data_IF_147463416272
#
_entry.id   IF_147463416272
#
_cell.length_a   1.000
_cell.length_b   1.000
_cell.length_c   1.000
_cell.angle_alpha   90.00
_cell.angle_beta   90.00
_cell.angle_gamma   90.00
#
_symmetry.space_group_name_H-M   'P 1'
#
loop_
_entity.id
_entity.type
_entity.pdbx_description
1 polymer ?
#
# COMPACT_ATOMS: atom_id res chain seq x y z
N UNK A 1 21.71 23.38 -20.46
CA UNK A 1 19.89 22.23 -19.65
C UNK A 1 20.45 21.56 -19.58
N UNK A 2 20.61 21.55 -18.40
CA UNK A 2 19.88 20.35 -17.51
C UNK A 2 20.52 20.30 -15.79
N UNK A 3 19.59 20.67 -14.71
CA UNK A 3 20.19 19.99 -13.50
C UNK A 3 18.88 20.78 -12.18
N UNK A 4 17.89 20.80 -12.95
CA UNK A 4 17.04 21.40 -12.23
C UNK A 4 15.91 20.75 -11.79
N UNK A 5 15.56 19.13 -12.51
CA UNK A 5 14.91 18.09 -12.33
C UNK A 5 15.25 17.48 -11.26
N UNK A 6 16.51 16.89 -10.98
CA UNK A 6 17.28 16.29 -9.81
C UNK A 6 16.80 16.84 -8.25
N UNK A 7 17.11 18.79 -8.18
CA UNK A 7 16.97 19.07 -7.16
C UNK A 7 15.66 19.03 -6.74
N UNK A 8 14.51 19.14 -7.59
CA UNK A 8 12.75 18.88 -7.42
C UNK A 8 12.59 17.28 -6.24
N UNK A 9 12.69 16.47 -6.60
CA UNK A 9 12.86 15.30 -6.00
C UNK A 9 13.38 15.42 -5.08
N UNK A 10 14.95 15.57 -4.49
CA UNK A 10 15.55 15.26 -3.31
C UNK A 10 14.59 16.14 -2.54
N UNK A 11 14.45 17.57 -2.84
CA UNK A 11 13.45 18.44 -2.08
C UNK A 11 12.21 18.04 -1.34
N UNK A 12 11.64 17.56 -2.47
CA UNK A 12 10.33 16.60 -1.92
C UNK A 12 10.32 15.55 -1.10
N UNK A 13 11.57 14.47 -1.41
CA UNK A 13 11.98 13.65 -0.80
C UNK A 13 12.65 13.57 1.04
N UNK A 14 13.25 15.34 0.68
CA UNK A 14 13.58 15.90 2.26
C UNK A 14 12.30 16.93 3.13
N UNK A 15 11.17 17.42 2.01
CA UNK A 15 10.32 17.46 3.17
C UNK A 15 9.41 16.82 3.61
N UNK A 16 9.38 15.31 3.10
CA UNK A 16 8.38 14.05 3.80
C UNK A 16 8.93 13.69 4.45
N UNK A 17 10.62 13.23 4.41
CA UNK A 17 11.65 12.77 5.34
C UNK A 17 11.45 13.89 7.08
N UNK A 18 11.46 14.85 6.99
CA UNK A 18 11.28 16.10 7.59
C UNK A 18 9.96 15.94 9.04
N UNK A 19 8.91 15.16 8.23
CA UNK A 19 7.78 15.44 9.07
C UNK A 19 7.73 13.48 9.44
N UNK A 20 8.27 13.33 8.97
CA UNK A 20 8.54 11.20 8.80
C UNK A 20 9.23 11.06 10.48
N UNK A 21 9.97 11.97 10.59
CA UNK A 21 11.16 11.64 11.98
C UNK A 21 10.33 11.49 12.93
N UNK A 22 9.23 11.70 13.05
CA UNK A 22 8.00 11.38 14.02
C UNK A 22 7.33 10.04 14.18
N UNK A 23 7.09 9.51 12.53
CA UNK A 23 6.83 7.59 13.09
C UNK A 23 7.79 6.84 13.47
N UNK A 24 9.32 7.04 13.93
CA UNK A 24 10.27 6.33 15.00
C UNK A 24 9.99 5.47 15.76
N UNK A 25 9.54 4.59 15.66
CA UNK A 25 9.49 2.97 16.15
C UNK A 25 10.35 2.16 15.93
N UNK A 26 11.25 1.61 16.48
CA UNK A 26 11.71 0.65 15.70
C UNK A 26 11.12 -0.81 15.34
N UNK A 27 12.20 -1.24 14.29
CA UNK A 27 11.54 -2.34 13.87
C UNK A 27 10.37 -2.93 13.24
N UNK A 28 9.68 -2.72 12.34
CA UNK A 28 9.06 -3.15 11.40
C UNK A 28 9.43 -4.20 10.59
N UNK A 29 9.18 -5.24 11.89
CA UNK A 29 9.36 -6.31 11.12
C UNK A 29 8.19 -6.98 10.49
N UNK A 30 8.11 -7.01 8.76
CA UNK A 30 7.45 -7.37 7.74
C UNK A 30 7.05 -8.41 7.74
N UNK A 31 5.74 -8.30 7.13
CA UNK A 31 4.83 -9.61 7.37
C UNK A 31 5.47 -10.64 6.39
N UNK A 32 6.58 -11.13 7.18
CA UNK A 32 7.63 -12.28 6.03
C UNK A 32 6.62 -13.47 5.89
N UNK A 33 6.02 -13.95 6.05
CA UNK A 33 5.47 -15.09 5.39
C UNK A 33 4.21 -15.63 4.40
N UNK A 34 3.64 -16.47 4.14
CA UNK A 34 2.93 -16.67 3.13
C UNK A 34 1.69 -16.90 3.96
N UNK A 35 0.41 -15.85 4.15
CA UNK A 35 -0.93 -16.30 4.89
C UNK A 35 -1.42 -17.87 4.42
N UNK A 36 -2.24 -18.70 5.16
CA UNK A 36 -3.19 -19.14 4.66
C UNK A 36 -4.39 -18.71 4.44
N UNK A 37 -5.06 -18.09 3.29
CA UNK A 37 -5.60 -17.43 2.79
C UNK A 37 -7.05 -17.91 2.96
N UNK A 38 -8.23 -17.23 3.04
CA UNK A 38 -9.63 -17.63 3.14
C UNK A 38 -10.32 -18.46 2.36
N UNK A 39 -9.50 -19.25 1.35
CA UNK A 39 -9.71 -19.98 0.77
C UNK A 39 -8.26 -20.63 0.17
N UNK A 40 -7.74 -21.56 -0.33
CA UNK A 40 -6.41 -22.43 -0.61
C UNK A 40 -5.62 -21.43 -1.26
N UNK A 41 -4.63 -20.88 -1.09
CA UNK A 41 -3.85 -19.82 -2.14
C UNK A 41 -3.32 -20.32 -3.22
N UNK A 42 -3.73 -21.80 -3.56
CA UNK A 42 -3.24 -22.26 -5.12
C UNK A 42 -4.88 -21.55 -5.91
N UNK A 43 -5.72 -21.28 -5.10
CA UNK A 43 -7.15 -20.28 -5.99
C UNK A 43 -7.06 -19.09 -5.59
N UNK A 44 -6.06 -18.45 -5.21
CA UNK A 44 -6.31 -16.93 -5.68
C UNK A 44 -6.27 -16.27 -7.00
N UNK A 45 -7.71 -15.32 -7.09
CA UNK A 45 -7.06 -14.59 -8.31
C UNK A 45 -6.04 -14.04 -8.68
N UNK A 46 -5.17 -14.17 -9.56
CA UNK A 46 -4.21 -13.17 -9.46
C UNK A 46 -4.35 -12.13 -10.97
N UNK A 47 -3.92 -10.66 -10.38
CA UNK A 47 -3.88 -9.77 -11.62
C UNK A 47 -2.95 -9.45 -11.66
N UNK A 48 -2.32 -9.66 -12.81
CA UNK A 48 -0.93 -9.80 -13.12
C UNK A 48 -0.38 -8.57 -14.23
N UNK A 49 -1.25 -8.41 -15.13
CA UNK A 49 -1.11 -6.92 -16.46
C UNK A 49 -1.40 -5.70 -15.93
N UNK A 50 -1.00 -4.80 -16.14
CA UNK A 50 -1.05 -3.32 -16.28
C UNK A 50 -2.95 -3.56 -16.76
N UNK A 51 -3.60 -2.68 -16.11
CA UNK A 51 -4.89 -2.63 -16.57
C UNK A 51 -5.97 -4.28 -16.73
N UNK A 52 -5.57 -4.55 -16.25
CA UNK A 52 -6.17 -6.43 -15.68
C UNK A 52 -7.27 -5.98 -14.92
N UNK A 53 -7.98 -6.30 -14.89
CA UNK A 53 -9.37 -5.54 -14.01
C UNK A 53 -10.58 -7.20 -13.78
N UNK A 54 -11.18 -7.42 -12.47
CA UNK A 54 -11.88 -8.61 -12.07
C UNK A 54 -13.27 -7.46 -11.62
N UNK A 55 -14.31 -8.41 -11.81
CA UNK A 55 -15.73 -7.64 -11.36
C UNK A 55 -16.17 -8.41 -10.19
N UNK A 56 -16.22 -7.63 -8.44
CA UNK A 56 -16.35 -9.24 -7.98
C UNK A 56 -18.15 -8.49 -7.06
N UNK A 57 -19.10 -9.65 -7.32
CA UNK A 57 -20.63 -9.10 -7.09
C UNK A 57 -21.23 -9.36 -5.46
N UNK A 58 -21.57 -8.15 -4.80
CA UNK A 58 -21.80 -8.59 -3.36
C UNK A 58 -22.77 -9.73 -3.27
N UNK A 59 -22.57 -10.03 -2.13
CA UNK A 59 -23.68 -11.30 -1.70
C UNK A 59 -24.90 -10.56 -2.10
N UNK A 60 -26.24 -11.30 -1.40
CA UNK A 60 -27.55 -11.09 -1.24
C UNK A 60 -27.73 -9.72 -0.31
N UNK A 61 -26.63 -10.19 0.86
CA UNK A 61 -26.97 -8.97 1.69
C UNK A 61 -25.84 -7.86 2.21
N UNK A 62 -25.15 -7.54 0.51
CA UNK A 62 -23.94 -6.90 0.47
C UNK A 62 -22.58 -7.07 0.36
N UNK A 63 -21.60 -6.45 1.21
CA UNK A 63 -20.15 -6.93 1.62
C UNK A 63 -20.02 -7.00 2.81
N UNK A 64 -19.18 -8.23 3.36
CA UNK A 64 -18.75 -8.10 5.20
C UNK A 64 -17.52 -7.01 5.02
N UNK A 65 -17.16 -7.22 6.37
CA UNK A 65 -15.00 -6.74 5.83
C UNK A 65 -14.57 -6.85 4.53
N UNK A 66 -14.21 -5.77 3.95
CA UNK A 66 -13.32 -6.14 3.02
C UNK A 66 -11.72 -5.60 3.31
N UNK A 67 -10.70 -6.86 3.25
CA UNK A 67 -9.06 -6.52 4.39
C UNK A 67 -8.33 -6.53 3.06
N UNK A 68 -7.55 -4.84 2.92
CA UNK A 68 -6.49 -5.16 1.56
C UNK A 68 -5.21 -5.15 2.56
N UNK A 69 -4.48 -5.72 2.56
CA UNK A 69 -3.31 -5.85 3.12
C UNK A 69 -2.04 -6.07 2.03
N UNK A 70 -0.88 -5.75 2.36
CA UNK A 70 0.66 -5.94 2.01
C UNK A 70 1.21 -7.30 2.23
N UNK A 71 2.28 -8.48 1.45
CA UNK A 71 3.27 -9.31 1.27
C UNK A 71 4.02 -8.90 1.09
N UNK A 72 4.89 -9.21 1.04
CA UNK A 72 6.28 -9.83 0.36
C UNK A 72 7.45 -10.56 0.84
N UNK A 73 8.38 -10.30 0.01
CA UNK A 73 9.50 -11.41 0.24
C UNK A 73 10.70 -11.28 0.89
N UNK A 74 11.01 -11.93 1.87
CA UNK A 74 12.37 -11.72 2.95
C UNK A 74 13.61 -11.92 1.99
N UNK A 75 14.14 -10.75 2.16
CA UNK A 75 15.45 -10.68 1.30
C UNK A 75 16.37 -10.88 2.60
N UNK A 76 17.11 -11.89 2.05
CA UNK A 76 18.55 -12.57 3.36
C UNK A 76 19.83 -12.00 2.28
N UNK A 77 20.78 -11.35 3.03
CA UNK A 77 22.21 -11.08 2.40
C UNK A 77 23.02 -11.73 3.07
N UNK A 78 23.90 -12.28 2.96
CA UNK A 78 25.35 -12.17 3.44
C UNK A 78 25.81 -11.21 4.17
N UNK A 79 26.17 -11.44 5.83
CA UNK A 79 26.60 -10.62 6.64
C UNK A 79 27.53 -10.00 6.10
N UNK A 80 27.85 -8.86 5.91
CA UNK A 80 29.45 -7.83 5.55
C UNK A 80 30.33 -8.20 6.33
N UNK A 81 31.57 -8.11 5.93
CA UNK A 81 32.81 -8.42 6.78
C UNK A 81 33.36 -9.08 6.75
N UNK A 82 35.13 -8.81 6.87
CA UNK A 82 36.04 -10.06 6.57
C UNK A 82 35.81 -10.81 8.30
N UNK A 83 34.78 -11.10 8.98
CA UNK A 83 34.66 -12.07 9.94
C UNK A 83 33.43 -12.62 9.39
N UNK A 84 32.59 -12.21 8.34
CA UNK A 84 31.50 -12.67 8.19
C UNK A 84 31.89 -13.75 7.15
N UNK A 85 32.84 -13.56 6.17
CA UNK A 85 32.96 -14.69 5.24
C UNK A 85 33.34 -16.11 5.83
N UNK A 86 33.98 -16.02 7.09
CA UNK A 86 34.34 -17.17 7.69
C UNK A 86 32.95 -17.90 8.64
N UNK A 87 31.85 -17.20 8.90
CA UNK A 87 30.78 -18.03 9.47
C UNK A 87 30.28 -17.25 8.44
N UNK A 88 29.25 -18.55 7.96
CA UNK A 88 28.27 -18.20 7.24
C UNK A 88 27.02 -17.67 7.69
N UNK A 89 26.96 -16.66 8.05
CA UNK A 89 25.70 -16.04 8.93
C UNK A 89 25.46 -14.84 7.92
N UNK A 90 23.92 -15.31 8.02
CA UNK A 90 23.25 -14.29 6.85
C UNK A 90 22.23 -12.90 7.91
N UNK A 91 22.14 -11.75 7.17
CA UNK A 91 21.58 -10.78 7.77
C UNK A 91 20.67 -10.83 6.93
N UNK A 92 18.95 -10.83 7.26
CA UNK A 92 17.87 -10.07 6.64
C UNK A 92 18.08 -8.52 6.54
N UNK A 93 17.32 -8.28 5.35
CA UNK A 93 17.51 -6.93 5.08
C UNK A 93 16.07 -6.45 5.49
N UNK A 94 16.13 -5.43 6.56
CA UNK A 94 14.71 -4.54 6.57
C UNK A 94 14.34 -3.63 5.74
N UNK A 95 13.21 -3.93 5.59
CA UNK A 95 12.52 -3.12 4.46
C UNK A 95 11.15 -2.55 5.43
N UNK A 96 11.03 -1.05 5.19
CA UNK A 96 10.05 -0.40 5.65
C UNK A 96 8.81 0.01 4.19
N UNK A 97 8.35 -1.05 3.93
CA UNK A 97 6.85 -0.74 3.31
C UNK A 97 5.96 -0.48 3.75
N UNK A 98 5.58 0.31 3.78
CA UNK A 98 3.96 1.08 4.44
C UNK A 98 2.83 1.22 2.96
N UNK A 99 1.75 1.02 3.62
CA UNK A 99 0.39 0.87 2.88
C UNK A 99 -0.63 1.86 3.04
N UNK A 100 -0.91 2.19 2.07
CA UNK A 100 -2.27 4.06 2.24
C UNK A 100 -3.25 3.64 0.86
N UNK A 101 -4.51 4.29 0.73
CA UNK A 101 -5.40 4.96 -0.21
C UNK A 101 -5.70 6.18 -0.47
N UNK A 102 -5.99 6.46 -1.38
CA UNK A 102 -6.69 7.06 -1.47
C UNK A 102 -8.60 7.24 -1.76
N UNK A 103 -9.70 8.22 -1.45
CA UNK A 103 -10.69 7.97 -1.35
C UNK A 103 -11.49 8.59 -1.86
N UNK A 104 -12.93 8.35 -2.27
CA UNK A 104 -13.87 9.13 -2.95
C UNK A 104 -14.96 8.50 -2.30
N UNK A 105 -15.92 9.13 -1.69
CA UNK A 105 -17.28 8.93 -1.98
C UNK A 105 -18.36 9.13 -2.44
N UNK A 106 -19.20 9.06 -2.63
CA UNK A 106 -20.37 9.19 -3.23
C UNK A 106 -20.99 10.38 -2.72
N UNK A 107 -20.49 11.14 -2.20
CA UNK A 107 -21.08 12.34 -2.11
C UNK A 107 -19.89 13.53 -2.45
N UNK A 108 -19.07 12.97 -3.01
CA UNK A 108 -18.50 13.79 -3.55
C UNK A 108 -16.69 14.09 -2.39
N UNK A 109 -16.79 13.69 -1.20
CA UNK A 109 -16.05 13.83 0.21
C UNK A 109 -14.99 12.64 -0.79
N UNK A 110 -13.16 13.62 -0.24
CA UNK A 110 -12.25 12.79 -0.64
C UNK A 110 -11.17 13.11 0.44
N UNK A 111 -10.13 11.97 0.74
CA UNK A 111 -9.23 12.14 1.31
C UNK A 111 -7.83 10.42 0.98
N UNK A 112 -6.72 11.01 2.37
CA UNK A 112 -5.95 9.83 2.47
C UNK A 112 -6.52 8.92 4.06
N UNK A 113 -5.68 7.85 3.37
CA UNK A 113 -5.57 6.97 5.26
C UNK A 113 -4.42 6.40 4.67
N UNK A 114 -3.40 6.64 5.39
CA UNK A 114 -2.25 6.24 5.83
C UNK A 114 -1.58 6.79 7.12
N UNK A 115 -0.33 5.67 7.49
CA UNK A 115 0.53 5.97 8.51
C UNK A 115 1.10 8.10 8.65
N UNK A 116 1.58 7.82 7.39
CA UNK A 116 2.02 9.17 7.75
C UNK A 116 1.33 10.36 7.43
N UNK A 117 1.67 11.14 8.49
CA UNK A 117 0.44 11.95 8.41
C UNK A 117 -0.26 12.07 9.73
N UNK A 118 -0.62 10.62 10.19
CA UNK A 118 -1.92 10.11 11.54
C UNK A 118 -2.94 10.21 10.47
N UNK A 119 -3.33 9.97 9.63
CA UNK A 119 -4.62 10.10 8.49
C UNK A 119 -5.15 8.44 8.63
N UNK A 120 -5.39 7.43 10.06
CA UNK A 120 -5.48 6.49 10.15
C UNK A 120 -6.90 6.21 9.87
N UNK A 121 -7.65 7.22 9.33
CA UNK A 121 -9.48 6.99 9.15
C UNK A 121 -10.00 6.31 10.01
N UNK A 122 -11.54 5.92 9.74
CA UNK A 122 -12.53 5.44 10.87
C UNK A 122 -13.03 4.36 10.13
N UNK A 123 -13.58 3.39 11.02
CA UNK A 123 -13.94 2.11 10.24
C UNK A 123 -15.57 2.40 10.40
N UNK A 124 -16.27 2.84 11.36
CA UNK A 124 -17.62 3.15 12.08
C UNK A 124 -18.25 4.31 11.26
N UNK A 125 -17.67 4.81 11.02
CA UNK A 125 -17.78 6.26 10.51
C UNK A 125 -17.69 6.85 9.08
N UNK A 126 -17.58 7.90 8.32
CA UNK A 126 -16.75 8.45 7.07
C UNK A 126 -15.38 8.40 7.47
N UNK A 127 -14.56 7.95 6.53
CA UNK A 127 -14.37 6.97 5.14
C UNK A 127 -15.34 5.53 5.13
N UNK A 128 -15.48 4.82 6.41
CA UNK A 128 -15.42 3.39 6.05
C UNK A 128 -14.09 2.88 5.98
N UNK A 129 -13.25 3.20 5.93
CA UNK A 129 -11.76 3.07 5.72
C UNK A 129 -11.24 3.15 7.12
N UNK A 130 -10.27 2.06 6.97
CA UNK A 130 -9.25 2.51 8.58
C UNK A 130 -7.71 2.02 8.34
N UNK A 131 -6.93 2.44 8.35
CA UNK A 131 -5.66 1.49 8.42
C UNK A 131 -5.31 0.74 10.22
N UNK A 132 -4.85 -0.30 9.94
CA UNK A 132 -4.68 -0.56 11.27
C UNK A 132 -3.08 0.09 12.05
N UNK A 133 -3.39 0.25 13.28
CA UNK A 133 -1.98 1.14 14.36
C UNK A 133 -1.42 0.13 14.92
N UNK A 134 -0.68 0.73 15.80
CA UNK A 134 0.54 0.19 16.31
C UNK A 134 -0.25 -0.99 17.64
N UNK A 135 -1.69 -1.23 17.61
CA UNK A 135 -2.50 -2.33 18.29
C UNK A 135 -2.09 -3.55 17.12
N UNK A 136 -0.94 -3.71 17.44
CA UNK A 136 -0.19 -4.75 17.12
C UNK A 136 -0.63 -5.76 18.32
N UNK A 137 -1.43 -6.92 17.55
CA UNK A 137 -1.71 -8.66 18.89
C UNK A 137 -1.10 -9.38 18.27
N UNK A 138 0.54 -8.51 18.48
CA UNK A 138 1.94 -9.63 18.44
C UNK A 138 2.27 -10.82 18.53
N UNK A 139 1.08 -11.65 18.57
CA UNK A 139 1.36 -13.19 18.36
C UNK A 139 0.37 -13.95 17.78
N UNK A 140 -0.24 -12.99 16.63
CA UNK A 140 -1.07 -13.99 15.31
C UNK A 140 -0.42 -13.59 14.17
N UNK A 141 -0.64 -14.89 13.27
CA UNK A 141 -0.71 -14.68 12.15
C UNK A 141 -1.21 -13.81 10.86
N UNK A 142 -0.14 -12.81 10.60
CA UNK A 142 -1.12 -11.76 9.87
C UNK A 142 0.18 -10.75 8.96
N UNK A 143 -1.19 -9.21 8.52
CA UNK A 143 -0.49 -8.85 7.82
C UNK A 143 -0.29 -7.24 8.85
N UNK A 144 1.20 -7.06 8.99
CA UNK A 144 1.08 -5.76 10.04
C UNK A 144 0.48 -4.92 9.37
N UNK A 145 0.22 -4.32 8.61
CA UNK A 145 -0.40 -3.25 7.93
C UNK A 145 -1.73 -3.54 7.32
N UNK A 146 -2.77 -3.19 7.56
CA UNK A 146 -4.13 -3.31 6.32
C UNK A 146 -5.10 -2.63 6.58
N UNK A 147 -5.47 -2.24 5.75
CA UNK A 147 -6.72 -1.43 5.12
C UNK A 147 -8.12 -1.98 5.70
N UNK A 148 -8.89 -1.88 6.54
CA UNK A 148 -9.95 -2.10 7.00
C UNK A 148 -11.26 -1.22 6.21
N UNK A 149 -11.73 -1.95 5.16
CA UNK A 149 -13.00 -1.20 4.71
C UNK A 149 -14.36 -1.91 5.14
N UNK A 150 -15.32 -1.35 5.24
CA UNK A 150 -16.30 -1.70 6.00
C UNK A 150 -17.37 -1.86 4.87
N UNK A 151 -17.64 -2.79 4.54
CA UNK A 151 -18.33 -3.34 3.40
C UNK A 151 -19.56 -2.99 3.49
N UNK A 152 -20.56 -3.13 4.41
CA UNK A 152 -21.71 -3.14 4.98
C UNK A 152 -21.79 -0.83 3.87
N UNK A 153 -20.83 -0.22 3.88
CA UNK A 153 -21.00 0.59 3.87
C UNK A 153 -20.64 0.97 2.14
N UNK A 154 -20.13 -0.26 1.55
CA UNK A 154 -19.43 0.16 -0.19
C UNK A 154 -19.86 0.89 -0.55
N UNK A 155 -21.96 0.86 -0.79
CA UNK A 155 -22.42 1.95 -1.62
C UNK A 155 -22.26 3.06 -1.42
N UNK A 156 -21.60 3.86 -0.22
CA UNK A 156 -20.85 5.32 0.04
C UNK A 156 -19.94 5.65 -0.54
N UNK A 157 -19.25 4.28 -0.33
CA UNK A 157 -17.58 4.36 -1.76
C UNK A 157 -17.64 4.63 -2.73
N UNK A 158 -17.71 5.42 -3.32
CA UNK A 158 -17.36 5.76 -4.93
C UNK A 158 -15.87 4.30 -5.79
N UNK A 159 -14.65 5.17 -4.87
CA UNK A 159 -13.76 4.14 -5.22
C UNK A 159 -12.33 4.64 -4.08
N UNK A 160 -11.78 3.46 -4.40
CA UNK A 160 -10.40 3.41 -3.51
C UNK A 160 -8.90 3.38 -4.10
N UNK A 161 -8.25 3.73 -4.57
CA UNK A 161 -6.71 3.80 -4.92
C UNK A 161 -5.75 3.46 -3.88
N UNK A 162 -5.49 2.01 -3.76
CA UNK A 162 -4.58 1.63 -2.73
C UNK A 162 -3.08 2.04 -3.52
N UNK A 163 -2.49 2.34 -2.78
CA UNK A 163 -0.93 1.96 -2.88
C UNK A 163 0.10 1.64 -2.44
N UNK A 164 1.49 1.51 -2.26
CA UNK A 164 2.50 1.38 -1.49
C UNK A 164 3.91 2.28 -1.67
N UNK A 165 4.84 2.49 -0.43
CA UNK A 165 5.98 3.61 -0.31
C UNK A 165 6.40 2.79 0.54
N UNK A 166 8.01 3.07 -0.03
CA UNK A 166 9.46 2.53 0.47
C UNK A 166 10.01 4.17 1.41
N UNK A 167 10.31 3.83 2.78
CA UNK A 167 10.39 5.37 3.00
C UNK A 167 12.10 5.25 3.61
N UNK A 168 12.97 3.79 3.76
CA UNK A 168 14.25 3.29 3.95
C UNK A 168 14.19 1.99 3.17
N UNK A 169 15.78 2.22 2.91
CA UNK A 169 16.10 0.80 2.43
C UNK A 169 16.86 1.16 0.46
N UNK A 170 17.13 0.19 0.07
CA UNK A 170 17.41 -0.03 -1.36
C UNK A 170 16.10 -0.23 -2.06
N UNK A 171 15.30 1.06 -3.02
CA UNK A 171 14.56 1.20 -3.60
C UNK A 171 14.45 -0.12 -4.53
N UNK A 172 14.60 -1.53 -4.77
CA UNK A 172 14.83 -2.34 -5.10
C UNK A 172 13.46 -2.92 -5.14
N UNK A 173 12.19 -2.55 -5.90
CA UNK A 173 10.69 -3.44 -6.26
C UNK A 173 11.14 -4.66 -6.53
N UNK A 174 11.93 -4.93 -7.17
CA UNK A 174 12.15 -6.23 -7.70
C UNK A 174 12.12 -7.22 -6.94
N UNK A 175 13.47 -6.95 -6.02
CA UNK A 175 13.87 -7.50 -4.56
C UNK A 175 12.83 -7.40 -3.64
N UNK A 176 12.37 -6.62 -3.20
CA UNK A 176 10.94 -6.91 -2.52
C UNK A 176 9.90 -8.00 -2.60
N UNK A 177 9.60 -7.72 -4.17
CA UNK A 177 8.25 -8.48 -4.68
C UNK A 177 6.91 -8.73 -3.94
N UNK A 178 6.05 -6.83 -3.41
CA UNK A 178 5.13 -6.93 -2.81
C UNK A 178 4.24 -7.45 -3.89
N UNK A 179 3.00 -7.73 -3.08
CA UNK A 179 1.62 -8.33 -3.54
C UNK A 179 0.76 -7.56 -2.84
N UNK A 180 -0.55 -6.98 -3.22
CA UNK A 180 -1.44 -6.35 -2.22
C UNK A 180 -2.09 -7.50 -2.40
N UNK A 181 -2.71 -7.78 -1.24
CA UNK A 181 -4.15 -8.69 -1.43
C UNK A 181 -5.16 -7.95 -0.71
N UNK A 182 -6.29 -8.27 -1.61
CA UNK A 182 -7.73 -8.24 -0.93
C UNK A 182 -8.77 -9.54 -0.84
N UNK A 183 -8.70 -9.66 0.27
CA UNK A 183 -9.86 -10.86 0.51
C UNK A 183 -10.98 -9.87 1.05
N UNK A 184 -12.25 -10.94 0.50
CA UNK A 184 -13.67 -10.31 0.54
C UNK A 184 -14.23 -11.89 1.18
N UNK A 185 -14.46 -11.55 2.26
CA UNK A 185 -15.46 -13.03 2.55
C UNK A 185 -16.03 -14.01 1.75
N UNK A 186 -15.72 -14.76 1.68
CA UNK A 186 -17.12 -15.73 0.85
C UNK A 186 -16.57 -15.63 -1.13
N UNK A 187 -15.71 -14.99 -0.86
CA UNK A 187 -15.04 -14.35 -2.54
C UNK A 187 -13.73 -15.55 -2.57
N UNK A 188 -12.93 -15.68 -3.65
CA UNK A 188 -11.64 -15.71 -4.11
C UNK A 188 -10.84 -14.64 -4.00
N UNK A 189 -9.68 -15.10 -3.19
CA UNK A 189 -8.63 -14.39 -2.71
C UNK A 189 -8.10 -13.58 -3.89
N UNK A 190 -7.74 -12.11 -4.15
CA UNK A 190 -7.87 -11.51 -4.96
C UNK A 190 -6.23 -10.93 -4.69
N UNK A 191 -5.10 -11.08 -5.72
CA UNK A 191 -3.87 -10.72 -5.65
C UNK A 191 -3.68 -9.99 -6.81
N UNK A 192 -3.05 -8.83 -6.73
CA UNK A 192 -2.21 -7.81 -7.44
C UNK A 192 -0.59 -7.79 -7.00
N UNK A 193 0.04 -8.30 -7.80
CA UNK A 193 1.77 -8.48 -8.54
C UNK A 193 2.14 -7.24 -8.90
N UNK A 194 3.04 -6.77 -8.42
CA UNK A 194 3.50 -5.44 -9.04
C UNK A 194 4.19 -6.58 -10.67
N UNK A 195 4.20 -5.15 -11.42
CA UNK A 195 4.41 -6.05 -13.34
C UNK A 195 5.73 -4.99 -13.50
N UNK A 196 6.21 -4.30 -14.49
CA UNK A 196 7.12 -3.30 -14.36
C UNK A 196 7.71 -2.44 -12.83
N UNK A 197 9.12 -2.49 -13.09
CA UNK A 197 9.34 -1.62 -11.70
C UNK A 197 10.00 -0.42 -12.03
N UNK A 198 10.14 0.91 -11.06
CA UNK A 198 10.98 1.92 -11.56
C UNK A 198 11.46 1.86 -9.49
N UNK A 199 12.63 1.71 -9.79
CA UNK A 199 13.42 1.34 -8.79
C UNK A 199 13.89 2.86 -8.16
N UNK A 200 13.72 3.93 -8.96
CA UNK A 200 13.87 5.32 -8.99
C UNK A 200 12.65 5.99 -7.83
N UNK A 201 11.62 5.41 -8.38
CA UNK A 201 10.25 5.99 -7.40
C UNK A 201 9.98 5.23 -6.35
N UNK A 202 9.59 5.84 -5.56
CA UNK A 202 9.43 5.05 -4.27
C UNK A 202 7.72 5.25 -3.64
N UNK A 203 6.67 5.40 -4.54
CA UNK A 203 5.48 5.26 -4.74
C UNK A 203 4.47 5.06 -5.54
N UNK A 204 4.13 3.22 -5.57
CA UNK A 204 3.47 2.60 -6.29
C UNK A 204 1.84 2.66 -6.21
N UNK A 205 1.12 3.00 -7.21
CA UNK A 205 0.00 2.90 -7.50
C UNK A 205 -0.22 1.27 -8.13
N UNK A 206 -1.30 0.64 -6.70
CA UNK A 206 -0.83 -0.84 -7.61
C UNK A 206 -2.39 -0.90 -7.68
N UNK A 207 -3.73 -0.76 -6.50
CA UNK A 207 -4.76 -1.52 -6.96
C UNK A 207 -5.92 -0.56 -7.25
N UNK A 208 -6.94 -0.05 -7.92
CA UNK A 208 -8.13 0.55 -8.20
C UNK A 208 -8.84 0.03 -7.67
N UNK A 209 -9.77 0.18 -6.95
CA UNK A 209 -11.18 -0.57 -6.66
C UNK A 209 -11.84 0.43 -6.76
N UNK A 210 -13.20 -0.13 -7.70
CA UNK A 210 -14.29 1.28 -7.85
C UNK A 210 -15.85 0.41 -7.88
N UNK A 211 -17.11 1.35 -7.41
CA UNK A 211 -18.16 1.34 -7.11
C UNK A 211 -18.61 0.96 -8.43
N UNK A 212 -18.98 -0.15 -8.85
CA UNK A 212 -19.92 -0.20 -10.02
C UNK A 212 -21.13 -1.11 -9.84
N UNK A 213 -22.31 0.20 -10.26
CA UNK A 213 -23.62 -0.36 -9.63
C UNK A 213 -23.63 -1.62 -8.13
N UNK A 214 -22.70 -1.04 -7.07
CA UNK A 214 -22.66 -2.13 -5.51
C UNK A 214 -22.21 -2.72 -5.74
N UNK A 215 -21.25 -3.34 -6.85
CA UNK A 215 -20.11 -4.37 -7.23
C UNK A 215 -18.72 -3.48 -6.78
N UNK A 216 -17.72 -4.84 -6.90
CA UNK A 216 -16.06 -4.04 -7.03
C UNK A 216 -16.12 -4.34 -7.96
N UNK A 217 -14.78 -3.08 -9.04
CA UNK A 217 -14.24 -3.47 -10.00
C UNK A 217 -12.94 -3.08 -9.24
N UNK A 218 -12.50 -4.40 -9.21
CA UNK A 218 -10.57 -3.99 -9.23
C UNK A 218 -9.69 -4.18 -10.35
N UNK A 219 -9.01 -2.82 -10.63
CA UNK A 219 -7.98 -2.86 -11.72
C UNK A 219 -6.79 -3.19 -10.94
N UNK A 220 -5.69 -4.16 -11.92
CA UNK A 220 -4.16 -3.54 -11.30
C UNK A 220 -3.90 -2.23 -12.37
N UNK A 221 -3.34 -1.33 -11.11
CA UNK A 221 -2.60 0.22 -11.78
C UNK A 221 -1.38 -0.20 -12.02
N UNK A 222 -0.40 -0.55 -10.93
CA UNK A 222 1.08 -0.96 -10.93
C UNK A 222 1.70 -0.05 -11.51
N UNK A 223 1.65 1.46 -11.08
CA UNK A 223 1.72 2.50 -12.10
C UNK A 223 2.86 3.40 -10.91
N UNK A 224 4.05 3.66 -11.02
CA UNK A 224 4.69 4.34 -10.24
C UNK A 224 4.72 5.92 -10.39
N UNK A 225 4.87 6.55 -9.25
CA UNK A 225 4.96 8.16 -9.23
C UNK A 225 6.40 8.91 -8.48
N UNK A 226 6.60 9.28 -8.39
CA UNK A 226 8.05 10.52 -7.90
C UNK A 226 7.19 10.77 -6.21
N UNK A 227 5.80 10.96 -6.11
CA UNK A 227 5.31 11.53 -4.93
C UNK A 227 3.87 11.67 -4.92
N UNK A 228 2.90 11.67 -4.02
CA UNK A 228 1.49 11.81 -3.38
C UNK A 228 0.87 12.47 -4.44
N UNK A 229 1.22 13.63 -4.88
CA UNK A 229 0.62 14.78 -5.21
C UNK A 229 0.83 14.33 -6.99
N UNK A 230 1.51 14.14 -7.94
CA UNK A 230 1.78 13.27 -8.87
C UNK A 230 0.83 12.60 -8.81
N UNK A 231 0.80 11.38 -8.25
CA UNK A 231 0.05 10.36 -8.22
C UNK A 231 -1.47 10.82 -7.56
N UNK A 232 -1.86 11.56 -7.35
CA UNK A 232 -3.49 12.15 -7.10
C UNK A 232 -3.77 12.96 -8.30
N UNK A 233 -2.86 13.36 -8.67
CA UNK A 233 -2.96 14.36 -9.99
C UNK A 233 -3.54 13.11 -11.33
N UNK A 234 -2.48 11.79 -11.64
CA UNK A 234 -2.70 10.92 -12.43
C UNK A 234 -4.30 10.08 -12.00
N UNK A 235 -4.57 10.07 -11.18
CA UNK A 235 -5.77 9.72 -10.98
C UNK A 235 -6.99 10.53 -10.57
N UNK A 236 -6.65 11.39 -10.25
CA UNK A 236 -7.47 13.00 -10.08
C UNK A 236 -8.59 12.53 -8.57
N UNK A 237 -7.93 12.43 -7.71
CA UNK A 237 -8.97 13.04 -6.46
C UNK A 237 -8.84 14.13 -6.41
N UNK A 238 -7.45 14.89 -6.40
CA UNK A 238 -7.74 16.63 -6.09
C UNK A 238 -7.60 16.78 -5.03
N UNK A 239 -6.34 16.12 -4.27
CA UNK A 239 -6.91 16.87 -2.86
C UNK A 239 -5.74 17.65 -2.67
N UNK A 240 -5.58 18.49 -1.60
CA UNK A 240 -4.77 19.47 -1.58
C UNK A 240 -3.64 18.90 -0.68
N UNK A 241 -2.19 18.34 -1.08
CA UNK A 241 -1.22 18.60 -0.85
C UNK A 241 -0.25 19.69 -0.35
N UNK A 242 -0.16 19.87 1.16
CA UNK A 242 0.45 20.93 1.36
C UNK A 242 1.97 20.82 0.80
N UNK A 243 2.50 21.64 -0.56
CA UNK A 243 3.79 21.59 -0.91
C UNK A 243 4.37 22.46 0.66
N UNK A 244 5.69 21.64 0.77
CA UNK A 244 6.71 22.01 1.73
C UNK A 244 6.98 23.55 1.01
N UNK A 245 6.29 24.50 1.67
CA UNK A 245 6.86 25.73 1.59
C UNK A 245 7.80 25.67 3.08
N UNK A 246 9.14 26.21 2.44
CA UNK A 246 9.97 26.32 2.78
C UNK A 246 9.84 28.32 3.50
N UNK A 247 9.80 27.90 4.67
CA UNK A 247 9.73 29.47 5.41
C UNK A 247 10.92 29.86 5.39
N UNK A 248 11.11 30.66 4.54
CA UNK A 248 12.43 31.40 4.33
C UNK A 248 12.83 31.85 5.99
#
# INVERSE_FOLDING_TARGET
MSNQDNKSNASLLGATRSRAKFSGHDNSLGAAGKRTLCCDPDNAETLRGHNQSVAINPHDYGFEEILIGVEWDQIIKPAGGLMGSLFKKTQTVDIDLDIGCLYELEDGTRGAVQAFGEKWGAYDEAPYIALSGDEREGDEEGFDEVLHVKGEFWNKIKRILVYLYIYDGASNWAEINPRVMVDIPGKEDLVVTLGAHDDHLHLCAVGLLENVRGGIRLTNKTEYFPGHEEMDRAFGFGLSWADGVKQS
#
